data_IF_826086629649
#
_entry.id   IF_826086629649
#
_cell.length_a   1.000
_cell.length_b   1.000
_cell.length_c   1.000
_cell.angle_alpha   90.00
_cell.angle_beta   90.00
_cell.angle_gamma   90.00
#
_symmetry.space_group_name_H-M   'P 1'
#
loop_
_entity.id
_entity.type
_entity.pdbx_description
1 polymer ?
#
# COMPACT_ATOMS: atom_id res chain seq x y z
N UNK A 1 43.74 -22.24 -14.04
CA UNK A 1 43.13 -23.08 -12.21
C UNK A 1 42.14 -22.32 -11.70
N UNK A 2 41.08 -22.14 -11.63
CA UNK A 2 39.72 -21.89 -11.22
C UNK A 2 39.40 -21.86 -10.00
N UNK A 3 39.62 -20.97 -9.18
CA UNK A 3 39.20 -20.97 -7.83
C UNK A 3 38.00 -20.14 -7.70
N UNK A 4 36.42 -20.53 -7.98
CA UNK A 4 35.58 -20.03 -7.91
C UNK A 4 34.43 -20.80 -6.27
N UNK A 5 34.97 -20.35 -5.69
CA UNK A 5 33.62 -21.38 -4.72
C UNK A 5 33.59 -20.39 -3.53
N UNK A 6 32.35 -20.28 -3.20
CA UNK A 6 31.86 -19.55 -1.80
C UNK A 6 32.16 -17.98 -1.06
N UNK A 7 31.92 -17.33 -1.67
CA UNK A 7 31.45 -15.63 -0.92
C UNK A 7 30.04 -15.12 -1.66
N UNK A 8 28.75 -15.63 -1.46
CA UNK A 8 27.50 -15.18 -1.42
C UNK A 8 27.24 -15.41 -0.46
N UNK A 9 27.00 -14.35 0.91
CA UNK A 9 26.70 -14.31 2.04
C UNK A 9 25.74 -14.96 2.94
N UNK A 10 26.81 -15.56 4.00
CA UNK A 10 25.09 -16.06 5.26
C UNK A 10 24.19 -15.19 5.06
N UNK A 11 23.17 -15.13 5.70
CA UNK A 11 21.98 -14.52 5.89
C UNK A 11 22.46 -13.99 7.40
N UNK A 12 21.93 -12.35 7.43
CA UNK A 12 22.60 -12.13 8.76
C UNK A 12 22.23 -12.73 9.95
N UNK A 13 23.10 -13.60 10.87
CA UNK A 13 22.60 -14.02 11.69
C UNK A 13 22.48 -12.71 12.83
N UNK A 14 21.57 -13.35 13.52
CA UNK A 14 20.92 -12.34 14.93
C UNK A 14 21.95 -11.86 15.46
N UNK A 15 22.72 -10.77 16.23
CA UNK A 15 23.79 -10.11 17.25
C UNK A 15 23.07 -10.29 18.27
N UNK A 16 23.27 -11.61 18.73
CA UNK A 16 23.32 -11.96 20.23
C UNK A 16 22.48 -13.51 20.30
N UNK A 17 22.55 -14.46 20.90
CA UNK A 17 23.19 -14.73 21.93
C UNK A 17 24.13 -15.76 22.21
N UNK A 18 25.27 -15.56 22.92
CA UNK A 18 26.19 -16.81 22.90
C UNK A 18 25.66 -17.84 24.13
N UNK A 19 25.01 -19.11 23.51
CA UNK A 19 24.58 -20.00 24.44
C UNK A 19 22.63 -20.22 24.30
N UNK A 20 22.59 -19.97 23.48
CA UNK A 20 20.98 -19.98 22.73
C UNK A 20 21.24 -21.20 21.96
N UNK A 21 20.01 -22.36 21.47
CA UNK A 21 20.06 -22.93 20.46
C UNK A 21 20.08 -22.26 19.46
N UNK A 22 20.59 -22.45 17.82
CA UNK A 22 20.77 -22.14 17.23
C UNK A 22 19.07 -22.36 16.39
N UNK A 23 18.30 -21.24 15.90
CA UNK A 23 16.96 -21.99 15.44
C UNK A 23 17.08 -22.39 14.33
N UNK A 24 15.98 -23.29 13.91
CA UNK A 24 16.17 -23.99 12.59
C UNK A 24 15.33 -22.98 11.83
N UNK A 25 15.52 -23.09 10.48
CA UNK A 25 15.42 -22.37 9.30
C UNK A 25 14.83 -22.86 8.10
N UNK A 26 13.98 -22.25 7.35
CA UNK A 26 13.60 -22.21 6.38
C UNK A 26 14.20 -21.21 4.91
N UNK A 27 14.58 -21.56 3.91
CA UNK A 27 14.60 -20.38 3.22
C UNK A 27 14.33 -20.63 1.63
N UNK A 28 14.15 -19.70 1.10
CA UNK A 28 13.66 -19.74 -0.35
C UNK A 28 14.89 -18.75 -1.19
N UNK A 29 15.76 -19.54 -2.08
CA UNK A 29 16.72 -18.88 -2.70
C UNK A 29 16.77 -18.71 -4.11
N UNK A 30 17.31 -17.28 -4.43
CA UNK A 30 17.59 -16.77 -6.37
C UNK A 30 16.08 -16.80 -6.57
N UNK A 31 15.01 -17.27 -6.34
CA UNK A 31 13.53 -16.92 -6.81
C UNK A 31 13.30 -15.75 -7.55
N UNK A 32 13.01 -15.81 -8.70
CA UNK A 32 13.18 -14.39 -9.78
C UNK A 32 11.64 -14.41 -10.63
N UNK A 33 11.37 -13.19 -10.15
CA UNK A 33 9.74 -13.16 -11.21
C UNK A 33 10.04 -11.86 -11.95
N UNK A 34 9.31 -11.63 -13.13
CA UNK A 34 9.09 -10.34 -13.54
C UNK A 34 8.12 -9.54 -13.31
N UNK A 35 7.96 -8.56 -11.80
CA UNK A 35 6.89 -7.90 -11.53
C UNK A 35 7.32 -6.41 -12.11
N UNK A 36 6.71 -5.39 -12.23
CA UNK A 36 6.45 -3.98 -12.84
C UNK A 36 6.59 -3.51 -11.23
N UNK A 37 7.84 -2.52 -10.79
CA UNK A 37 8.24 -2.12 -9.88
C UNK A 37 9.22 -0.64 -9.95
N UNK A 38 9.08 -0.40 -9.35
CA UNK A 38 9.62 1.42 -9.49
C UNK A 38 9.33 2.61 -9.51
N UNK A 39 9.92 3.70 -8.53
CA UNK A 39 9.40 5.22 -8.59
C UNK A 39 9.48 5.93 -9.64
N UNK A 40 10.18 5.43 -10.95
CA UNK A 40 10.54 6.04 -11.28
C UNK A 40 9.13 6.06 -12.95
N UNK A 41 8.81 7.21 -13.67
CA UNK A 41 8.04 7.53 -14.26
C UNK A 41 7.83 6.52 -15.62
N UNK A 42 9.51 6.62 -15.75
CA UNK A 42 10.17 5.60 -17.08
C UNK A 42 9.81 3.75 -17.02
N UNK A 43 9.62 3.26 -15.54
CA UNK A 43 9.36 2.36 -15.18
C UNK A 43 8.00 1.98 -15.28
N UNK A 44 7.04 2.86 -15.23
CA UNK A 44 5.67 2.36 -15.34
C UNK A 44 5.41 1.91 -17.27
N UNK A 45 4.89 1.05 -16.84
CA UNK A 45 4.07 -0.37 -17.85
C UNK A 45 5.18 -1.42 -18.41
N UNK A 46 6.51 -1.46 -17.89
CA UNK A 46 7.53 -2.00 -18.04
C UNK A 46 7.82 -3.58 -16.90
N UNK A 47 7.76 -4.53 -17.23
CA UNK A 47 8.33 -5.65 -15.60
C UNK A 47 9.87 -5.94 -16.06
N UNK A 48 10.13 -5.84 -14.91
CA UNK A 48 11.61 -5.95 -14.97
C UNK A 48 11.45 -7.56 -13.66
N UNK A 49 13.00 -7.91 -14.08
CA UNK A 49 13.37 -9.34 -13.83
C UNK A 49 14.11 -8.63 -11.81
N UNK A 50 12.99 -9.58 -10.83
CA UNK A 50 13.62 -8.85 -9.42
C UNK A 50 14.10 -10.52 -8.82
N UNK A 51 14.77 -10.31 -7.71
CA UNK A 51 15.16 -11.92 -7.32
C UNK A 51 15.32 -11.82 -5.53
N UNK A 52 14.28 -12.49 -5.19
CA UNK A 52 14.27 -12.50 -3.66
C UNK A 52 14.77 -13.73 -2.93
N UNK A 53 15.77 -13.46 -2.07
CA UNK A 53 16.21 -14.43 -1.09
C UNK A 53 15.20 -14.04 0.50
N UNK A 54 14.83 -15.51 0.53
CA UNK A 54 13.80 -15.33 2.24
C UNK A 54 14.60 -16.28 2.73
N UNK A 55 15.00 -15.68 4.14
CA UNK A 55 15.20 -16.73 5.08
C UNK A 55 14.20 -16.38 6.37
N UNK A 56 13.64 -17.55 6.33
CA UNK A 56 12.93 -17.68 8.43
C UNK A 56 12.97 -18.41 9.23
N UNK A 57 13.42 -17.83 10.48
CA UNK A 57 13.82 -18.62 11.89
C UNK A 57 12.32 -19.27 12.39
N UNK A 58 12.43 -19.98 12.45
CA UNK A 58 11.43 -20.81 13.28
C UNK A 58 11.46 -20.57 14.83
N UNK A 59 9.92 -20.70 15.54
CA UNK A 59 9.66 -20.95 17.07
C UNK A 59 10.27 -21.82 17.70
N UNK A 60 11.27 -22.47 18.09
CA UNK A 60 11.55 -23.09 19.04
C UNK A 60 10.32 -24.69 19.18
N UNK A 61 10.10 -25.54 18.80
CA UNK A 61 9.38 -26.55 19.05
C UNK A 61 9.57 -27.15 20.41
N UNK A 62 8.81 -27.47 21.20
CA UNK A 62 9.02 -28.18 22.13
C UNK A 62 8.16 -29.58 22.39
N UNK A 63 9.19 -30.98 22.00
CA UNK A 63 9.00 -32.42 21.96
C UNK A 63 9.26 -32.92 20.78
N UNK A 64 8.78 -34.23 20.45
CA UNK A 64 9.31 -35.05 19.46
C UNK A 64 8.50 -35.03 18.69
N UNK A 65 8.76 -34.90 17.67
CA UNK A 65 7.80 -35.15 16.17
C UNK A 65 7.18 -36.38 16.45
N UNK A 66 5.23 -35.02 16.36
CA UNK A 66 4.24 -36.26 16.14
C UNK A 66 3.85 -35.67 14.74
N UNK A 67 3.59 -36.66 13.82
CA UNK A 67 3.44 -37.35 12.40
C UNK A 67 3.42 -35.92 11.42
N UNK A 68 4.03 -36.99 10.01
CA UNK A 68 4.70 -36.11 9.08
C UNK A 68 3.54 -35.13 8.37
N UNK A 69 3.40 -34.45 9.16
CA UNK A 69 2.30 -33.20 8.61
C UNK A 69 2.99 -31.90 7.96
N UNK A 70 2.54 -32.29 6.88
CA UNK A 70 3.14 -30.47 5.84
C UNK A 70 2.49 -29.82 6.21
N UNK A 71 0.72 -29.99 6.87
CA UNK A 71 0.47 -29.05 6.80
C UNK A 71 0.65 -27.72 8.17
N UNK A 72 1.63 -28.51 9.13
CA UNK A 72 1.35 -27.81 10.31
C UNK A 72 3.25 -26.82 10.19
N UNK A 73 3.91 -27.82 9.11
CA UNK A 73 4.94 -27.00 8.93
C UNK A 73 4.87 -25.34 8.02
N UNK A 74 5.83 -24.44 8.63
CA UNK A 74 5.98 -23.32 7.54
C UNK A 74 6.81 -23.91 6.06
N UNK A 75 6.26 -23.84 5.06
CA UNK A 75 7.00 -24.63 3.37
C UNK A 75 6.96 -23.72 3.02
N UNK A 76 8.12 -23.51 2.23
CA UNK A 76 8.76 -22.67 1.08
C UNK A 76 7.57 -22.15 0.23
N UNK A 77 6.68 -22.62 -0.26
CA UNK A 77 5.16 -22.60 -0.96
C UNK A 77 4.42 -21.26 -0.33
N UNK A 78 4.59 -21.30 1.11
CA UNK A 78 3.87 -20.31 2.00
C UNK A 78 4.71 -19.40 1.56
N UNK A 79 5.83 -18.85 1.28
CA UNK A 79 7.36 -18.26 1.32
C UNK A 79 6.64 -17.37 -0.12
N UNK A 80 6.44 -18.31 -1.45
CA UNK A 80 6.08 -18.15 -2.92
C UNK A 80 5.11 -17.20 -2.88
N UNK A 81 3.80 -17.97 -1.86
CA UNK A 81 2.69 -17.33 -2.15
C UNK A 81 2.65 -15.54 -0.89
N UNK A 82 3.07 -15.63 -0.31
CA UNK A 82 3.40 -14.55 0.01
C UNK A 82 4.42 -13.12 -0.50
N UNK A 83 5.22 -13.77 -1.78
CA UNK A 83 5.76 -12.68 -2.80
C UNK A 83 4.71 -12.50 -3.42
N UNK A 84 3.69 -13.49 -4.25
CA UNK A 84 2.95 -13.26 -5.21
C UNK A 84 1.91 -12.66 -4.45
N UNK A 85 1.30 -12.76 -3.61
CA UNK A 85 -0.29 -11.95 -2.84
C UNK A 85 0.30 -10.77 -2.53
N UNK A 86 1.69 -10.17 -2.65
CA UNK A 86 1.94 -8.68 -2.22
C UNK A 86 2.41 -8.14 -3.41
N UNK A 87 2.68 -8.91 -4.58
CA UNK A 87 2.80 -8.70 -5.99
C UNK A 87 1.43 -8.29 -6.25
N UNK A 88 0.44 -9.08 -6.19
CA UNK A 88 -0.78 -9.38 -6.96
C UNK A 88 -2.00 -7.42 -6.26
N UNK A 89 -1.51 -7.39 -5.14
CA UNK A 89 -2.41 -6.70 -4.48
C UNK A 89 -2.08 -5.05 -4.80
N UNK A 90 -1.14 -4.70 -4.65
CA UNK A 90 -0.90 -3.44 -4.88
C UNK A 90 0.46 -2.58 -5.75
N UNK A 91 0.53 -2.39 -7.04
CA UNK A 91 1.78 -1.54 -7.15
C UNK A 91 2.83 -0.82 -5.96
N UNK A 92 3.77 -1.88 -6.10
CA UNK A 92 4.81 -1.58 -4.78
C UNK A 92 6.14 -0.71 -6.14
N UNK A 93 6.15 0.75 -5.28
CA UNK A 93 7.20 1.73 -5.74
C UNK A 93 8.72 1.36 -5.63
N UNK A 94 8.86 1.28 -4.43
CA UNK A 94 10.05 0.87 -3.70
C UNK A 94 9.88 -0.89 -3.16
N UNK A 95 11.04 -0.98 -3.56
CA UNK A 95 11.48 -2.67 -2.94
C UNK A 95 11.66 -2.68 -1.55
N UNK A 96 11.81 -1.66 -0.54
CA UNK A 96 11.73 -1.79 1.29
C UNK A 96 10.25 -1.67 1.22
N UNK A 97 9.15 -1.03 0.75
CA UNK A 97 7.11 -1.71 0.86
C UNK A 97 7.08 -3.13 0.06
N UNK A 98 7.57 -3.82 -0.18
CA UNK A 98 7.48 -4.95 -1.09
C UNK A 98 8.17 -5.60 -0.11
N UNK A 99 9.55 -5.66 0.15
CA UNK A 99 9.83 -6.13 1.24
C UNK A 99 9.35 -5.91 2.82
N UNK A 100 8.60 -4.84 2.83
CA UNK A 100 7.97 -4.89 4.43
C UNK A 100 6.63 -5.88 3.99
N UNK A 101 5.98 -5.43 2.98
CA UNK A 101 5.02 -5.99 3.17
C UNK A 101 5.28 -7.58 3.01
N UNK A 102 5.57 -8.06 2.68
CA UNK A 102 6.39 -9.79 2.69
C UNK A 102 6.58 -9.92 3.87
N UNK A 103 7.54 -9.39 4.63
CA UNK A 103 8.00 -9.70 5.44
C UNK A 103 6.39 -9.87 6.75
N UNK A 104 6.00 -8.75 6.91
CA UNK A 104 4.44 -8.98 7.81
C UNK A 104 3.44 -10.11 7.57
N UNK A 105 3.09 -10.09 6.03
CA UNK A 105 2.25 -11.38 5.72
C UNK A 105 2.85 -12.68 6.21
N UNK A 106 4.63 -13.33 6.05
CA UNK A 106 4.86 -14.04 6.60
C UNK A 106 5.06 -14.09 7.97
N UNK A 107 5.06 -13.20 8.88
CA UNK A 107 5.10 -12.94 10.41
C UNK A 107 4.06 -13.10 10.62
N UNK A 108 2.43 -13.61 10.40
CA UNK A 108 1.29 -14.05 10.16
C UNK A 108 1.99 -15.65 10.57
N UNK A 109 1.97 -16.43 10.34
CA UNK A 109 2.58 -17.53 10.84
C UNK A 109 2.55 -18.09 11.82
N UNK A 110 2.24 -18.85 12.31
CA UNK A 110 2.49 -19.39 13.54
C UNK A 110 3.68 -19.82 14.25
N UNK A 111 4.37 -20.35 13.02
CA UNK A 111 5.93 -21.09 13.15
C UNK A 111 6.65 -20.37 12.87
N UNK A 112 6.66 -18.93 12.48
CA UNK A 112 7.65 -17.40 12.19
C UNK A 112 7.87 -16.57 13.46
N UNK A 113 9.57 -16.66 13.68
CA UNK A 113 10.00 -16.09 14.77
C UNK A 113 10.47 -15.07 14.26
N UNK A 114 11.19 -14.89 13.08
CA UNK A 114 12.12 -14.01 12.35
C UNK A 114 12.38 -13.79 11.06
N UNK A 115 12.33 -13.20 10.58
CA UNK A 115 12.19 -12.94 8.60
C UNK A 115 13.44 -12.21 8.22
N UNK A 116 14.30 -12.61 7.25
CA UNK A 116 15.30 -12.09 6.74
C UNK A 116 14.74 -11.59 5.20
N UNK A 117 14.73 -10.54 4.79
CA UNK A 117 14.44 -10.36 3.03
C UNK A 117 15.39 -9.68 2.30
N UNK A 118 15.95 -10.53 1.06
CA UNK A 118 16.84 -9.51 0.36
C UNK A 118 15.88 -9.68 -1.04
N UNK A 119 15.62 -8.42 -1.63
CA UNK A 119 15.19 -8.14 -2.87
C UNK A 119 15.95 -7.41 -3.47
N UNK A 120 16.23 -7.47 -5.03
CA UNK A 120 17.19 -7.63 -5.93
C UNK A 120 16.73 -7.14 -7.31
N UNK A 121 16.92 -5.70 -8.16
CA UNK A 121 16.81 -5.83 -9.30
C UNK A 121 18.10 -6.23 -10.01
N UNK A 122 17.88 -7.10 -11.26
CA UNK A 122 18.90 -7.50 -11.62
C UNK A 122 19.11 -6.44 -13.05
N UNK A 123 18.04 -5.93 -13.80
CA UNK A 123 18.43 -5.05 -14.99
C UNK A 123 18.61 -4.26 -15.00
N UNK A 124 18.77 -3.14 -13.94
CA UNK A 124 18.77 -1.34 -13.63
C UNK A 124 19.90 -1.04 -14.02
N UNK A 125 21.56 -1.54 -13.42
CA UNK A 125 22.67 -1.56 -13.55
C UNK A 125 23.38 -2.92 -13.76
N UNK A 126 24.91 -2.14 -14.02
CA UNK A 126 26.40 -3.04 -13.78
C UNK A 126 25.98 -4.10 -12.18
N UNK A 127 25.36 -5.26 -11.69
CA UNK A 127 24.91 -5.64 -10.71
C UNK A 127 24.01 -5.78 -10.41
N UNK A 128 23.39 -6.69 -9.20
CA UNK A 128 22.34 -6.75 -8.17
C UNK A 128 22.34 -5.57 -7.31
N UNK A 129 21.16 -4.68 -7.51
CA UNK A 129 20.91 -3.29 -6.56
C UNK A 129 19.27 -4.04 -5.94
N UNK A 130 19.87 -3.85 -4.66
CA UNK A 130 18.40 -4.04 -3.73
C UNK A 130 18.55 -3.66 -2.41
N UNK A 131 17.60 -4.14 -1.53
CA UNK A 131 17.32 -3.98 -0.17
C UNK A 131 17.24 -5.35 0.74
N UNK A 132 18.33 -5.42 1.95
CA UNK A 132 18.23 -6.66 3.16
C UNK A 132 17.34 -6.01 4.13
N UNK A 133 16.28 -6.63 4.26
CA UNK A 133 16.07 -6.24 5.63
C UNK A 133 15.75 -7.42 7.16
N UNK A 134 15.50 -7.24 7.97
CA UNK A 134 15.15 -8.29 9.23
C UNK A 134 14.10 -8.06 9.96
N UNK A 135 13.12 -8.77 10.04
CA UNK A 135 11.98 -7.93 10.98
C UNK A 135 11.51 -9.36 11.55
N UNK A 136 11.56 -9.42 13.43
CA UNK A 136 10.93 -10.24 14.31
C UNK A 136 9.84 -10.13 14.28
N UNK A 137 9.00 -11.06 15.00
CA UNK A 137 7.52 -10.89 15.29
C UNK A 137 6.99 -10.29 16.52
N UNK A 138 8.00 -9.49 17.29
CA UNK A 138 7.69 -8.26 18.78
C UNK A 138 7.78 -6.92 18.07
N UNK A 139 8.39 -6.91 16.78
CA UNK A 139 8.67 -5.55 16.00
C UNK A 139 7.35 -5.49 15.16
N UNK A 140 7.12 -6.88 14.61
CA UNK A 140 5.86 -6.35 13.48
C UNK A 140 4.60 -6.61 14.01
N UNK A 141 4.33 -7.26 15.76
CA UNK A 141 3.12 -7.04 15.97
C UNK A 141 2.41 -5.92 16.80
N UNK A 142 3.63 -4.56 16.62
CA UNK A 142 3.30 -3.02 16.51
C UNK A 142 2.87 -2.44 15.11
N UNK A 143 3.27 -3.04 13.95
CA UNK A 143 2.66 -2.91 12.48
C UNK A 143 1.71 -3.74 12.38
N UNK A 144 1.49 -4.41 12.39
CA UNK A 144 0.39 -5.36 12.36
C UNK A 144 -0.76 -6.23 13.32
N UNK A 145 -0.59 -4.86 14.74
CA UNK A 145 -2.17 -5.43 15.26
C UNK A 145 -4.02 -4.89 14.91
N UNK A 146 -4.01 -6.38 14.50
CA UNK A 146 -5.53 -6.14 14.16
C UNK A 146 -6.27 -5.03 15.08
N UNK A 147 -6.47 -4.35 15.18
CA UNK A 147 -7.50 -3.28 15.19
C UNK A 147 -8.33 -3.21 14.51
N UNK A 148 -9.78 -3.15 14.55
CA UNK A 148 -10.42 -2.62 13.31
C UNK A 148 -10.25 -1.75 13.10
N UNK A 149 -9.87 -1.17 12.28
CA UNK A 149 -9.37 -0.23 11.56
C UNK A 149 -10.76 0.90 11.25
N UNK A 150 -11.01 1.94 11.39
CA UNK A 150 -12.46 2.34 11.63
C UNK A 150 -12.96 3.22 10.40
N UNK A 151 -13.95 2.67 9.78
CA UNK A 151 -14.53 3.30 8.43
C UNK A 151 -14.76 4.48 7.87
N UNK A 152 -14.00 5.04 7.21
CA UNK A 152 -14.10 6.57 7.12
C UNK A 152 -15.56 7.05 6.69
N UNK A 153 -15.44 7.91 6.54
CA UNK A 153 -16.91 8.75 6.02
C UNK A 153 -16.43 9.75 4.85
N UNK A 154 -17.07 8.89 3.51
CA UNK A 154 -16.11 9.19 2.39
C UNK A 154 -17.22 10.80 1.99
N UNK A 155 -16.78 11.31 1.33
CA UNK A 155 -17.50 12.91 1.17
C UNK A 155 -17.11 13.35 -0.31
N UNK A 156 -18.54 13.57 -0.93
CA UNK A 156 -17.97 14.16 -2.51
C UNK A 156 -18.45 15.45 -2.28
N UNK A 157 -17.45 16.21 -2.77
CA UNK A 157 -17.77 17.92 -2.52
C UNK A 157 -17.77 18.38 -4.08
N UNK A 158 -18.89 18.71 -4.44
CA UNK A 158 -19.20 19.12 -5.62
C UNK A 158 -18.36 20.44 -5.88
N UNK A 159 -18.52 20.84 -7.08
CA UNK A 159 -17.58 22.06 -7.67
C UNK A 159 -18.43 23.34 -7.26
N UNK A 160 -19.96 23.93 -6.68
CA UNK A 160 -20.61 24.40 -6.24
C UNK A 160 -20.47 24.85 -4.70
N UNK A 161 -19.99 23.06 -4.13
CA UNK A 161 -19.73 23.45 -2.85
C UNK A 161 -18.15 23.79 -2.41
N UNK A 162 -17.17 23.78 -2.82
CA UNK A 162 -15.80 24.22 -3.39
C UNK A 162 -15.78 26.18 -3.00
N UNK A 163 -16.79 26.73 -3.20
CA UNK A 163 -16.64 28.13 -3.04
C UNK A 163 -17.57 28.43 -1.75
N UNK A 164 -18.67 27.72 -1.29
CA UNK A 164 -18.75 28.03 0.17
C UNK A 164 -17.92 27.74 1.23
N UNK A 165 -18.55 28.12 2.62
CA UNK A 165 -18.05 27.79 3.71
C UNK A 165 -17.99 26.42 4.17
N UNK A 166 -17.32 25.89 4.34
CA UNK A 166 -18.24 24.65 4.82
C UNK A 166 -17.00 24.02 6.23
N UNK A 167 -16.77 25.20 6.92
CA UNK A 167 -16.79 25.54 8.43
C UNK A 167 -17.45 24.23 9.27
N UNK A 168 -18.35 24.84 9.31
CA UNK A 168 -19.74 24.12 9.72
C UNK A 168 -19.95 22.99 9.46
N UNK A 169 -19.75 22.01 8.61
CA UNK A 169 -20.08 20.56 7.69
C UNK A 169 -18.80 19.86 8.40
N UNK A 170 -17.72 20.80 8.36
CA UNK A 170 -16.68 19.74 8.76
C UNK A 170 -16.67 19.86 10.35
N UNK A 171 -16.89 20.89 10.92
CA UNK A 171 -17.15 20.52 12.43
C UNK A 171 -17.93 19.37 12.60
N UNK A 172 -19.19 19.33 11.85
CA UNK A 172 -20.42 18.04 11.96
C UNK A 172 -19.47 16.66 11.56
N UNK A 173 -18.67 16.67 10.79
CA UNK A 173 -18.74 15.71 10.19
C UNK A 173 -17.29 15.41 10.94
N UNK A 174 -16.47 16.25 11.82
CA UNK A 174 -15.46 15.49 12.70
C UNK A 174 -15.67 14.82 14.06
N UNK A 175 -17.31 15.02 14.11
CA UNK A 175 -17.76 14.58 15.40
C UNK A 175 -18.14 13.26 15.44
N UNK A 176 -18.52 12.92 13.98
CA UNK A 176 -18.85 11.38 13.61
C UNK A 176 -18.21 10.46 13.46
N UNK A 177 -16.77 10.78 13.10
CA UNK A 177 -15.70 9.91 12.77
C UNK A 177 -14.66 10.27 11.83
N UNK A 178 -13.33 9.55 11.26
CA UNK A 178 -12.86 10.04 10.46
C UNK A 178 -13.26 10.14 9.33
N UNK A 179 -12.71 11.03 8.29
CA UNK A 179 -13.44 11.05 6.82
C UNK A 179 -12.28 11.74 6.21
N UNK A 180 -12.67 11.45 4.62
CA UNK A 180 -12.11 11.73 3.81
C UNK A 180 -12.85 12.35 2.11
N UNK A 181 -12.30 13.64 2.18
CA UNK A 181 -12.88 14.70 1.28
C UNK A 181 -12.21 14.46 -0.45
N UNK A 182 -13.40 14.08 -1.08
CA UNK A 182 -12.71 13.49 -2.63
C UNK A 182 -13.74 14.94 -3.18
N UNK A 183 -13.20 15.76 -4.04
CA UNK A 183 -13.66 17.01 -4.55
C UNK A 183 -13.39 17.14 -6.16
N UNK A 184 -14.78 17.57 -6.72
CA UNK A 184 -15.05 17.85 -8.17
C UNK A 184 -14.26 18.96 -8.58
N UNK A 185 -13.70 18.58 -9.97
CA UNK A 185 -13.13 19.73 -10.77
C UNK A 185 -14.08 20.11 -11.91
N UNK A 186 -15.01 19.89 -12.24
CA UNK A 186 -15.85 20.34 -13.08
C UNK A 186 -15.62 21.63 -13.58
N UNK A 187 -15.44 22.96 -12.88
CA UNK A 187 -15.19 24.10 -13.17
C UNK A 187 -13.98 24.93 -13.20
N UNK A 188 -13.07 23.89 -12.84
CA UNK A 188 -11.46 23.95 -13.00
C UNK A 188 -10.65 24.17 -14.30
N UNK A 189 -10.31 25.43 -14.94
CA UNK A 189 -9.50 25.71 -15.95
C UNK A 189 -8.33 25.01 -16.38
N UNK A 190 -8.63 24.05 -17.38
CA UNK A 190 -7.26 22.76 -17.34
C UNK A 190 -6.96 23.19 -19.00
N UNK A 191 -5.45 22.81 -19.52
CA UNK A 191 -5.17 22.25 -20.83
C UNK A 191 -5.61 21.17 -20.66
N UNK A 192 -5.99 20.91 -22.64
CA UNK A 192 -6.40 19.79 -22.93
C UNK A 192 -5.39 19.09 -24.07
N UNK A 193 -5.05 17.91 -24.02
CA UNK A 193 -4.48 17.28 -24.62
C UNK A 193 -5.03 15.84 -25.70
N UNK A 194 -4.69 16.16 -26.77
CA UNK A 194 -5.15 15.28 -27.81
C UNK A 194 -4.97 13.68 -27.25
N UNK A 195 -3.71 13.44 -27.05
CA UNK A 195 -3.90 11.75 -26.04
C UNK A 195 -4.28 11.60 -24.92
N UNK A 196 -5.41 10.36 -24.95
CA UNK A 196 -6.59 10.03 -24.16
C UNK A 196 -5.42 9.70 -22.58
N UNK A 197 -4.60 9.63 -22.77
CA UNK A 197 -3.33 9.00 -21.25
C UNK A 197 -2.83 10.29 -20.65
N UNK A 198 -2.72 11.46 -21.34
CA UNK A 198 -2.24 12.70 -21.36
C UNK A 198 -3.56 13.23 -21.00
N UNK A 199 -4.90 13.43 -21.61
CA UNK A 199 -5.73 14.14 -20.74
C UNK A 199 -6.13 13.81 -19.62
N UNK A 200 -6.18 12.41 -19.37
CA UNK A 200 -6.43 11.43 -17.93
C UNK A 200 -5.46 12.06 -16.52
N UNK A 201 -4.33 12.67 -17.24
CA UNK A 201 -3.22 13.04 -16.24
C UNK A 201 -3.89 14.50 -15.82
N UNK A 202 -4.24 15.28 -16.74
CA UNK A 202 -4.36 16.40 -16.77
C UNK A 202 -6.07 16.32 -15.90
N UNK A 203 -6.91 15.69 -16.22
CA UNK A 203 -8.06 15.38 -15.45
C UNK A 203 -7.89 15.17 -13.91
N UNK A 204 -7.18 14.23 -13.30
CA UNK A 204 -6.26 13.95 -12.33
C UNK A 204 -5.55 15.24 -11.30
N UNK A 205 -5.35 15.84 -12.28
CA UNK A 205 -4.27 17.06 -11.64
C UNK A 205 -5.39 18.43 -11.56
N UNK A 206 -6.54 18.66 -12.41
CA UNK A 206 -7.45 19.30 -12.38
C UNK A 206 -8.28 19.07 -10.61
N UNK A 207 -8.24 17.78 -10.20
CA UNK A 207 -8.91 17.04 -9.28
C UNK A 207 -8.21 17.76 -7.72
N UNK A 208 -6.83 17.51 -8.43
CA UNK A 208 -5.71 18.00 -7.01
C UNK A 208 -5.59 19.33 -6.84
N UNK A 209 -5.93 20.61 -8.02
CA UNK A 209 -5.91 21.74 -7.88
C UNK A 209 -6.87 21.90 -6.78
N UNK A 210 -8.02 21.23 -7.31
CA UNK A 210 -9.17 21.68 -5.89
C UNK A 210 -9.15 21.21 -4.78
N UNK A 211 -8.55 19.92 -4.26
CA UNK A 211 -8.11 19.29 -3.07
C UNK A 211 -7.19 20.62 -2.80
N UNK A 212 -6.16 21.41 -3.16
CA UNK A 212 -5.57 22.27 -2.56
C UNK A 212 -6.20 24.01 -2.20
N UNK A 213 -7.15 23.83 -3.24
CA UNK A 213 -8.28 25.01 -3.01
C UNK A 213 -8.99 25.07 -1.83
N UNK A 214 -9.68 23.61 -1.51
CA UNK A 214 -10.31 23.49 -0.39
C UNK A 214 -9.50 23.25 0.88
N UNK A 215 -8.21 22.58 0.88
CA UNK A 215 -7.30 22.72 1.98
C UNK A 215 -7.15 24.13 2.27
N UNK A 216 -7.09 25.25 1.44
CA UNK A 216 -6.66 26.66 1.26
C UNK A 216 -7.91 27.18 2.43
N UNK A 217 -8.90 26.74 2.42
CA UNK A 217 -9.96 27.25 3.21
C UNK A 217 -10.27 27.02 4.89
N UNK A 218 -9.55 25.60 5.51
CA UNK A 218 -9.72 25.44 6.60
C UNK A 218 -8.53 24.40 7.26
N UNK A 219 -7.50 24.54 8.24
CA UNK A 219 -6.37 24.32 7.98
C UNK A 219 -6.58 22.97 8.67
N UNK A 220 -7.45 22.30 9.10
CA UNK A 220 -8.03 20.58 8.99
C UNK A 220 -7.60 20.19 7.81
N UNK A 221 -7.95 20.45 6.96
CA UNK A 221 -8.04 19.88 5.54
C UNK A 221 -6.69 19.65 4.86
N UNK A 222 -5.85 18.42 5.32
CA UNK A 222 -5.11 17.89 4.79
C UNK A 222 -4.98 17.19 3.47
N UNK A 223 -4.07 17.92 2.65
CA UNK A 223 -3.88 17.04 1.05
C UNK A 223 -3.19 15.72 1.43
N UNK A 224 -3.25 14.71 1.13
CA UNK A 224 -3.14 12.86 0.75
C UNK A 224 -2.81 12.46 -0.27
N UNK A 225 -2.14 11.96 -0.76
CA UNK A 225 -1.70 11.21 -2.34
C UNK A 225 -2.14 10.18 -2.29
N UNK A 226 -1.23 9.49 -0.83
CA UNK A 226 -0.78 7.58 -0.98
C UNK A 226 -2.12 6.94 0.17
N UNK A 227 -1.71 5.72 -0.48
CA UNK A 227 -2.98 5.13 0.57
C UNK A 227 -2.37 4.69 2.21
N UNK A 228 -1.33 4.93 2.79
CA UNK A 228 -0.33 4.62 4.00
C UNK A 228 -0.90 5.66 4.53
N UNK A 229 -1.09 7.27 3.88
CA UNK A 229 -1.58 8.52 4.53
C UNK A 229 -2.86 8.31 4.98
N UNK A 230 -3.83 8.05 3.94
CA UNK A 230 -5.21 7.74 4.15
C UNK A 230 -5.14 6.76 5.40
N UNK A 231 -4.90 5.90 5.44
CA UNK A 231 -5.12 4.90 6.27
C UNK A 231 -4.55 5.54 7.75
N UNK A 232 -3.22 5.86 7.93
CA UNK A 232 -2.13 6.93 8.86
C UNK A 232 -3.27 8.03 9.51
N UNK A 233 -4.32 8.87 8.47
CA UNK A 233 -5.05 9.98 9.20
C UNK A 233 -6.59 9.16 9.44
N UNK A 234 -7.05 8.04 8.94
CA UNK A 234 -8.03 7.32 9.45
C UNK A 234 -7.95 6.76 10.64
N UNK A 235 -6.82 5.85 10.79
CA UNK A 235 -6.62 5.77 12.22
C UNK A 235 -6.11 6.83 13.60
N UNK A 236 -5.68 7.94 13.33
CA UNK A 236 -6.00 9.09 13.57
C UNK A 236 -7.01 9.61 14.28
N UNK A 237 -8.25 9.46 13.34
CA UNK A 237 -9.60 10.27 13.35
C UNK A 237 -9.27 11.34 12.93
N UNK A 238 -8.55 12.00 11.77
CA UNK A 238 -8.25 13.23 11.17
C UNK A 238 -9.55 13.22 9.93
N UNK A 239 -9.31 14.20 9.56
CA UNK A 239 -9.84 14.61 8.09
C UNK A 239 -8.98 14.76 6.90
N UNK A 240 -9.00 13.94 5.63
CA UNK A 240 -8.46 14.11 4.59
C UNK A 240 -8.87 14.53 3.62
N UNK A 241 -8.29 15.46 2.72
CA UNK A 241 -8.63 15.42 1.60
C UNK A 241 -7.57 14.88 0.24
N UNK A 242 -8.13 13.96 -0.37
CA UNK A 242 -7.78 13.11 -1.28
C UNK A 242 -7.00 13.52 -2.95
N UNK A 243 -5.81 13.62 -3.06
CA UNK A 243 -5.41 14.10 -4.09
C UNK A 243 -4.86 12.42 -5.02
N UNK A 244 -6.01 12.26 -6.40
CA UNK A 244 -6.53 10.52 -6.58
C UNK A 244 -5.10 10.74 -7.59
N UNK A 245 -4.19 11.29 -8.05
CA UNK A 245 -3.30 10.82 -9.22
C UNK A 245 -2.67 9.52 -8.63
N UNK A 246 -2.08 9.83 -7.83
CA UNK A 246 -0.99 8.86 -7.56
C UNK A 246 -1.59 7.19 -6.90
N UNK A 247 -2.77 7.22 -6.11
CA UNK A 247 -3.28 6.24 -6.18
C UNK A 247 -4.49 5.77 -7.04
N UNK A 248 -4.64 6.00 -8.07
CA UNK A 248 -5.45 6.03 -9.80
C UNK A 248 -4.53 5.79 -10.51
N UNK A 249 -3.48 6.29 -10.52
CA UNK A 249 -2.30 5.94 -11.69
C UNK A 249 -1.31 4.62 -10.81
N UNK A 250 -1.31 4.41 -9.73
CA UNK A 250 -0.74 2.79 -9.33
C UNK A 250 -1.59 1.72 -9.38
N UNK A 251 -2.95 1.86 -9.52
CA UNK A 251 -4.57 0.73 -9.47
C UNK A 251 -3.77 0.28 -10.13
N UNK A 252 -4.10 -1.44 -10.41
CA UNK A 252 -3.75 -2.48 -11.24
C UNK A 252 -5.19 -2.86 -11.52
N UNK A 253 -5.94 -4.05 -10.76
CA UNK A 253 -7.10 -4.84 -11.30
C UNK A 253 -7.93 -4.30 -11.52
N UNK A 254 -8.74 -3.30 -10.56
CA UNK A 254 -9.65 -2.45 -10.03
C UNK A 254 -9.33 -1.15 -10.49
N UNK A 255 -8.43 -0.83 -11.17
CA UNK A 255 -8.08 0.57 -11.55
C UNK A 255 -9.54 1.57 -12.49
N UNK A 256 -9.74 2.51 -11.81
CA UNK A 256 -10.71 3.47 -12.52
C UNK A 256 -10.57 3.38 -14.05
N UNK A 257 -11.75 3.64 -14.87
CA UNK A 257 -11.94 3.50 -16.20
C UNK A 257 -11.09 5.07 -16.73
N UNK A 258 -10.27 4.92 -17.63
CA UNK A 258 -9.93 6.23 -18.49
C UNK A 258 -10.92 7.28 -18.46
N UNK A 259 -10.84 7.95 -17.49
CA UNK A 259 -11.74 9.36 -17.81
C UNK A 259 -13.54 9.25 -17.14
N UNK A 260 -12.84 8.52 -16.08
CA UNK A 260 -13.88 8.27 -15.15
C UNK A 260 -14.20 10.02 -14.92
N UNK A 261 -15.47 10.02 -13.92
CA UNK A 261 -15.69 10.88 -13.30
C UNK A 261 -15.48 11.17 -11.99
N UNK A 262 -15.13 12.27 -11.54
CA UNK A 262 -14.61 12.46 -10.06
C UNK A 262 -15.40 12.14 -8.70
N UNK A 263 -16.81 11.52 -9.18
CA UNK A 263 -17.60 11.26 -8.46
C UNK A 263 -17.67 9.45 -8.77
N UNK A 264 -17.32 9.22 -9.63
CA UNK A 264 -16.93 7.40 -10.02
C UNK A 264 -15.49 7.64 -9.12
N UNK A 265 -14.58 8.08 -8.93
CA UNK A 265 -13.33 7.88 -8.27
C UNK A 265 -13.45 7.83 -6.63
N UNK A 266 -14.29 8.68 -6.31
CA UNK A 266 -14.45 9.14 -5.05
C UNK A 266 -15.33 7.46 -4.78
N UNK A 267 -16.18 6.86 -5.42
CA UNK A 267 -16.75 6.03 -5.18
C UNK A 267 -16.07 4.24 -5.20
N UNK A 268 -15.01 4.82 -6.28
CA UNK A 268 -13.60 3.71 -6.06
C UNK A 268 -13.41 3.71 -4.83
N UNK A 269 -13.12 5.05 -4.36
CA UNK A 269 -12.31 4.91 -2.96
C UNK A 269 -12.87 4.41 -2.02
N UNK A 270 -14.13 4.64 -2.23
CA UNK A 270 -15.18 4.60 -0.80
C UNK A 270 -14.94 2.85 -0.65
N UNK A 271 -15.33 2.18 -1.83
CA UNK A 271 -15.13 0.42 -2.09
C UNK A 271 -13.78 -0.10 -1.05
N UNK A 272 -12.84 0.70 -2.08
CA UNK A 272 -11.30 0.18 -1.75
C UNK A 272 -11.50 0.91 0.26
N UNK A 273 -12.05 1.59 1.21
CA UNK A 273 -11.84 2.17 2.42
C UNK A 273 -12.95 1.32 3.17
N UNK A 274 -13.58 0.17 2.64
CA UNK A 274 -14.86 -0.42 3.15
C UNK A 274 -16.35 0.31 3.36
N UNK A 275 -16.12 1.42 2.79
CA UNK A 275 -17.29 2.43 2.96
C UNK A 275 -18.13 1.96 2.91
N UNK A 276 -19.89 1.90 3.38
CA UNK A 276 -20.84 1.15 2.28
C UNK A 276 -22.28 2.62 2.13
N UNK A 277 -21.26 3.96 2.67
CA UNK A 277 -21.84 4.95 1.91
C UNK A 277 -21.28 6.11 1.63
N UNK A 278 -21.57 7.05 1.09
CA UNK A 278 -20.96 8.08 0.63
C UNK A 278 -21.74 9.29 0.66
N UNK A 279 -20.99 10.37 1.35
CA UNK A 279 -22.05 11.74 1.27
C UNK A 279 -21.97 12.75 0.02
N UNK A 280 -23.13 13.69 -0.39
CA UNK A 280 -22.38 14.36 -1.35
C UNK A 280 -22.75 16.02 -0.76
N UNK A 281 -22.20 16.74 -0.65
CA UNK A 281 -22.08 18.00 -0.93
C UNK A 281 -22.45 18.99 -1.64
N UNK A 282 -23.58 19.69 -1.85
CA UNK A 282 -23.69 20.70 -2.77
C UNK A 282 -23.70 22.26 -2.36
N UNK A 283 -23.78 22.99 -2.96
CA UNK A 283 -24.10 24.26 -1.95
C UNK A 283 -24.85 24.79 -1.34
N UNK A 284 -26.11 23.82 -1.23
CA UNK A 284 -27.74 24.21 -0.44
C UNK A 284 -27.59 22.78 0.12
N UNK A 285 -27.04 21.77 0.39
CA UNK A 285 -27.48 20.60 1.42
C UNK A 285 -26.21 19.59 1.42
N UNK A 286 -26.87 18.27 1.62
CA UNK A 286 -26.00 17.09 1.69
C UNK A 286 -26.78 15.92 1.10
N UNK A 287 -26.82 14.96 0.37
CA UNK A 287 -27.18 13.52 -0.06
C UNK A 287 -26.52 12.74 0.34
N UNK A 288 -27.18 11.34 0.61
CA UNK A 288 -26.23 10.12 0.91
C UNK A 288 -26.27 9.81 -0.20
N UNK A 289 -25.29 8.37 -0.80
CA UNK A 289 -25.36 7.52 -1.49
C UNK A 289 -24.67 6.22 -1.09
N UNK A 290 -25.49 5.33 -1.40
CA UNK A 290 -24.74 3.83 -1.64
C UNK A 290 -23.80 3.21 -2.18
N UNK A 291 -22.92 3.13 -1.18
CA UNK A 291 -21.55 2.19 -1.99
C UNK A 291 -22.12 0.89 -2.25
N UNK A 292 -22.40 0.15 -3.33
CA UNK A 292 -22.72 -1.07 -4.12
C UNK A 292 -21.19 -1.82 -4.24
N UNK A 293 -20.96 -2.38 -2.92
CA UNK A 293 -20.11 -3.26 -3.14
C UNK A 293 -19.93 -4.46 -4.63
#
# INVERSE_FOLDING_TARGET
>A
MTQSASEFGAFPARAGSVGAQTPDMISLRDHTLEIEIGAFQQERGRSQRVRFNIAVELVPFPGQRREDDVDSILSYDVLAQAIEDEIAGARVDLLETLAEGIAARILTHAAADCVCIRIEKLDRLSGALGVEMVRDRKTSRHLGASDSQPVPIIVFVSAEALDADLSDRIDALMKEGPAVLCVDALHTAAPQADHPRAQWRIDLLALEQCAWKLAAQDERCVVVASRTELDWDIRQGRLAVWAPSKLVLDAREDAPELGSSAEMLAHWLATRLGASEMRRWTATGETRVKVDG
#
